data_IF_107279869658
#
_entry.id   IF_107279869658
#
_cell.length_a   1.000
_cell.length_b   1.000
_cell.length_c   1.000
_cell.angle_alpha   90.00
_cell.angle_beta   90.00
_cell.angle_gamma   90.00
#
_symmetry.space_group_name_H-M   'P 1'
#
loop_
_entity.id
_entity.type
_entity.pdbx_description
1 polymer ?
#
# COMPACT_ATOMS: atom_id res chain seq x y z
N UNK A 1 8.30 -19.24 -5.12
CA UNK A 1 6.88 -18.48 -5.38
C UNK A 1 6.91 -17.39 -4.82
N UNK A 2 6.98 -16.01 -5.22
CA UNK A 2 6.39 -14.72 -4.62
C UNK A 2 5.18 -14.69 -4.30
N UNK A 3 4.68 -14.26 -3.57
CA UNK A 3 3.38 -14.19 -2.95
C UNK A 3 3.23 -12.76 -2.40
N UNK A 4 2.07 -11.79 -2.65
CA UNK A 4 1.76 -11.15 -2.56
C UNK A 4 0.87 -10.65 -1.82
N UNK A 5 0.69 -10.10 -0.69
CA UNK A 5 -0.32 -9.68 -0.09
C UNK A 5 -1.29 -8.67 -0.62
N UNK A 6 -2.53 -8.79 -1.30
CA UNK A 6 -3.19 -7.76 -2.01
C UNK A 6 -3.64 -6.99 -0.91
N UNK A 7 -3.88 -5.60 -1.06
CA UNK A 7 -4.71 -4.90 0.04
C UNK A 7 -5.04 -3.71 -1.11
N UNK A 8 -6.94 -3.93 -1.07
CA UNK A 8 -7.71 -2.94 -1.89
C UNK A 8 -8.18 -2.34 -1.40
N UNK A 9 -7.60 -1.16 -1.30
CA UNK A 9 -8.40 0.17 -0.78
C UNK A 9 -8.88 1.37 -1.86
N UNK A 10 -9.14 0.82 -3.01
CA UNK A 10 -9.74 1.39 -3.71
C UNK A 10 -11.38 1.73 -3.16
N UNK A 11 -11.64 3.39 -3.53
CA UNK A 11 -12.95 3.80 -2.65
C UNK A 11 -13.10 4.17 -1.66
N UNK A 12 -11.94 3.96 -0.54
CA UNK A 12 -12.08 4.42 0.97
C UNK A 12 -11.38 5.36 0.87
N UNK A 13 -12.09 6.10 2.00
CA UNK A 13 -11.62 7.30 2.16
C UNK A 13 -10.38 7.31 3.40
N UNK A 14 -9.24 8.55 3.68
CA UNK A 14 -8.63 8.71 5.12
C UNK A 14 -9.32 8.77 6.25
N UNK A 15 -8.66 7.51 6.89
CA UNK A 15 -7.71 7.22 6.92
C UNK A 15 -7.48 5.46 6.93
N UNK A 16 -8.69 5.39 6.57
CA UNK A 16 -9.22 3.73 6.08
C UNK A 16 -7.80 3.40 5.73
N UNK A 17 -7.56 3.17 4.34
CA UNK A 17 -6.31 2.75 3.63
C UNK A 17 -5.19 2.75 4.03
N UNK A 18 -4.59 3.53 4.67
CA UNK A 18 -3.48 3.54 5.70
C UNK A 18 -3.66 2.48 6.95
N UNK A 19 -4.61 2.76 7.95
CA UNK A 19 -5.35 1.79 8.27
C UNK A 19 -5.06 0.33 7.61
N UNK A 20 -5.59 0.04 6.85
CA UNK A 20 -5.77 -1.46 6.20
C UNK A 20 -4.48 -1.72 6.25
N UNK A 21 -3.71 -0.78 5.60
CA UNK A 21 -2.17 -0.99 5.27
C UNK A 21 -1.24 -1.48 6.45
N UNK A 22 -1.37 -0.71 7.25
CA UNK A 22 -0.60 -1.15 8.72
C UNK A 22 -1.13 -2.49 9.02
N UNK A 23 -2.60 -2.96 9.31
CA UNK A 23 -2.87 -4.01 9.23
C UNK A 23 -2.40 -5.25 8.63
N UNK A 24 -1.88 -4.72 7.38
CA UNK A 24 -1.69 -5.92 6.64
C UNK A 24 -0.31 -6.29 6.71
N UNK A 25 0.41 -4.97 6.97
CA UNK A 25 2.13 -4.99 7.50
C UNK A 25 2.21 -5.97 8.60
N UNK A 26 1.14 -5.59 9.77
CA UNK A 26 1.32 -6.52 11.10
C UNK A 26 0.78 -8.03 11.03
N UNK A 27 -0.04 -8.37 10.23
CA UNK A 27 -0.78 -9.34 10.24
C UNK A 27 0.35 -10.45 9.17
N UNK A 28 1.31 -10.03 8.39
CA UNK A 28 1.56 -11.27 7.33
C UNK A 28 3.30 -10.14 7.73
N UNK A 29 3.85 -9.85 8.77
CA UNK A 29 5.40 -9.73 8.78
C UNK A 29 6.31 -10.53 8.03
N UNK A 30 7.41 -10.01 7.04
CA UNK A 30 7.93 -10.14 6.13
C UNK A 30 7.61 -10.51 5.00
N UNK A 31 6.22 -10.67 4.74
CA UNK A 31 5.87 -10.64 3.16
C UNK A 31 5.74 -9.88 2.70
N UNK A 32 5.66 -9.72 1.22
CA UNK A 32 5.72 -8.45 0.02
C UNK A 32 3.80 -8.29 0.12
N UNK A 33 3.79 -6.58 0.32
CA UNK A 33 2.63 -6.47 0.30
C UNK A 33 2.26 -5.58 -0.85
N UNK A 34 1.65 -5.34 -1.57
CA UNK A 34 0.72 -5.02 -2.45
C UNK A 34 -0.47 -4.25 -2.30
N UNK A 35 -0.40 -2.86 -2.22
CA UNK A 35 -1.67 -2.03 -2.22
C UNK A 35 -2.00 -0.99 -3.40
N UNK A 36 -3.33 -1.61 -3.73
CA UNK A 36 -3.98 -1.29 -4.79
C UNK A 36 -5.03 0.04 -4.39
N UNK A 37 -4.82 1.24 -4.80
CA UNK A 37 -5.81 2.06 -4.81
C UNK A 37 -5.79 3.38 -5.72
N UNK A 38 -6.97 4.53 -5.63
CA UNK A 38 -7.28 4.77 -7.08
C UNK A 38 -7.10 6.40 -6.59
N UNK A 39 -7.10 6.64 -5.39
CA UNK A 39 -6.64 8.42 -5.32
C UNK A 39 -5.43 9.16 -5.15
N UNK A 40 -4.57 10.06 -5.45
CA UNK A 40 -3.30 10.37 -5.27
C UNK A 40 -3.33 10.75 -3.76
N UNK A 41 -4.36 11.46 -3.17
CA UNK A 41 -3.84 11.63 -1.63
C UNK A 41 -3.58 10.17 -0.69
N UNK A 42 -4.52 9.22 -1.52
CA UNK A 42 -4.17 7.74 -0.89
C UNK A 42 -2.76 7.38 -0.88
N UNK A 43 -2.60 7.83 -2.11
CA UNK A 43 -0.99 7.36 -2.59
C UNK A 43 -0.06 8.38 -1.38
N UNK A 44 -0.23 9.17 -1.49
CA UNK A 44 1.22 10.78 -0.88
C UNK A 44 0.93 9.63 0.90
N UNK A 45 -0.49 9.40 1.46
CA UNK A 45 0.08 9.25 3.02
C UNK A 45 0.35 7.58 3.15
N UNK A 46 0.16 6.77 2.24
CA UNK A 46 1.00 5.62 2.47
C UNK A 46 1.97 5.78 2.44
N UNK A 47 3.00 6.02 0.97
CA UNK A 47 4.12 6.21 0.69
C UNK A 47 4.43 7.29 1.48
N UNK A 48 4.05 8.48 2.79
CA UNK A 48 5.11 8.94 3.81
C UNK A 48 4.80 8.11 5.59
N UNK A 49 3.68 7.28 5.26
CA UNK A 49 3.90 5.77 6.23
C UNK A 49 4.98 5.37 5.62
N UNK A 50 5.12 4.75 4.80
CA UNK A 50 6.69 3.52 4.46
C UNK A 50 7.50 4.64 4.63
N UNK A 51 7.71 6.15 4.40
CA UNK A 51 9.00 6.97 4.46
C UNK A 51 9.19 6.69 6.58
N UNK A 52 7.98 6.95 6.99
CA UNK A 52 8.64 7.22 8.07
C UNK A 52 9.11 6.01 8.88
N UNK A 53 8.68 5.10 8.46
CA UNK A 53 8.84 3.51 8.83
C UNK A 53 10.32 2.61 8.12
N UNK A 54 10.67 3.57 7.59
CA UNK A 54 12.30 3.49 6.90
C UNK A 54 11.51 1.95 5.66
N UNK A 55 10.96 1.99 4.66
CA UNK A 55 10.43 0.98 4.33
C UNK A 55 10.61 1.61 2.72
N UNK A 56 11.12 0.49 1.84
CA UNK A 56 11.72 0.82 0.45
C UNK A 56 10.31 0.14 -0.31
N UNK A 57 9.41 1.34 -0.28
CA UNK A 57 8.07 1.32 -1.34
C UNK A 57 8.71 1.69 -2.43
N UNK A 58 7.80 0.96 -3.63
CA UNK A 58 7.98 0.77 -5.18
C UNK A 58 6.24 1.49 -5.87
N UNK A 59 6.18 2.93 -6.06
CA UNK A 59 4.84 2.86 -6.64
C UNK A 59 4.61 3.10 -8.04
N UNK A 60 3.66 2.20 -8.70
CA UNK A 60 3.82 1.92 -10.20
C UNK A 60 1.79 2.29 -10.71
N UNK A 61 2.38 3.42 -11.33
CA UNK A 61 1.24 3.53 -12.08
C UNK A 61 0.51 3.08 -12.78
N UNK A 62 -0.89 2.27 -13.17
CA UNK A 62 -1.48 1.87 -14.23
C UNK A 62 -1.92 2.56 -14.84
N UNK A 63 -2.40 1.41 -16.06
CA UNK A 63 -3.03 2.48 -17.25
C UNK A 63 -4.54 2.59 -17.01
N UNK A 64 -5.23 2.17 -16.26
CA UNK A 64 -6.48 2.70 -15.37
C UNK A 64 -6.78 3.61 -14.72
N UNK A 65 -5.23 4.18 -14.58
CA UNK A 65 -5.54 5.34 -13.16
C UNK A 65 -5.26 5.07 -11.89
N UNK A 66 -5.34 3.85 -11.48
CA UNK A 66 -4.87 3.40 -10.03
C UNK A 66 -3.47 2.97 -10.07
N UNK A 67 -3.28 2.93 -8.87
CA UNK A 67 -1.89 2.92 -8.33
C UNK A 67 -1.40 1.56 -7.38
N UNK A 68 -0.53 1.10 -7.97
CA UNK A 68 -0.23 0.16 -6.94
C UNK A 68 1.50 0.44 -6.29
N UNK A 69 1.22 0.09 -4.48
CA UNK A 69 2.47 -0.08 -4.07
C UNK A 69 2.69 -1.27 -3.16
N UNK A 70 3.91 -1.44 -3.74
CA UNK A 70 4.85 -2.82 -3.15
C UNK A 70 5.86 -2.57 -2.65
N UNK A 71 5.74 -3.30 -1.15
CA UNK A 71 6.56 -2.60 -0.25
C UNK A 71 6.57 -4.28 0.10
N UNK A 72 7.97 -4.39 1.54
CA UNK A 72 7.78 -5.39 2.24
C UNK A 72 7.83 -5.34 4.13
N UNK A 73 7.05 -6.31 4.40
CA UNK A 73 6.63 -5.93 5.26
C UNK A 73 7.69 -6.30 6.65
#
# INVERSE_FOLDING_TARGET
>A
MAKFVEVDVRGLSCPEPVLLTMDAREEYPGEMIRVLGDEAHTRKNIEKMLEYEHKDGQTTTRADGCFEITFQA
#
